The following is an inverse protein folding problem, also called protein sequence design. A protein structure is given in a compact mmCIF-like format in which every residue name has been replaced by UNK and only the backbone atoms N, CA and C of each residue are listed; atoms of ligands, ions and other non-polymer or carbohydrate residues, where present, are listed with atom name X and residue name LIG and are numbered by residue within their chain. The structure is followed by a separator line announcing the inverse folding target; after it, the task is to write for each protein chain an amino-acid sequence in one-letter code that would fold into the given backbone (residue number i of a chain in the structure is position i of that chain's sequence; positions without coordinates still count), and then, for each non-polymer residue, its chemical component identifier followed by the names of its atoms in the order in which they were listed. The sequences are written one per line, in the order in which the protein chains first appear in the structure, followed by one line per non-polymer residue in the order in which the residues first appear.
data_IF_592349009829
#
_entry.id   IF_592349009829
#
_cell.length_a   1.000
_cell.length_b   1.000
_cell.length_c   1.000
_cell.angle_alpha   90.00
_cell.angle_beta   90.00
_cell.angle_gamma   90.00
#
_symmetry.space_group_name_H-M   'P 1'
#
loop_
_entity.id
_entity.type
_entity.pdbx_description
1 polymer ?
#
# COMPACT_ATOMS: atom_id res chain seq x y z
N UNK A 1 19.72 4.49 -17.73
CA UNK A 1 18.37 4.72 -17.16
C UNK A 1 17.70 3.57 -16.89
N UNK A 2 16.53 3.44 -15.92
CA UNK A 2 15.71 2.82 -15.39
C UNK A 2 14.12 2.85 -15.07
N UNK A 3 13.79 4.03 -16.58
CA UNK A 3 12.41 3.93 -16.68
C UNK A 3 11.53 3.04 -16.92
N UNK A 4 10.29 2.79 -16.02
CA UNK A 4 9.29 1.75 -16.53
C UNK A 4 8.15 2.40 -16.48
N UNK A 5 7.67 1.50 -17.36
CA UNK A 5 5.73 1.56 -17.43
C UNK A 5 5.09 0.83 -16.50
N UNK A 6 4.11 1.26 -16.33
CA UNK A 6 3.49 0.28 -15.20
C UNK A 6 2.70 -0.97 -15.43
N UNK A 7 2.53 -1.25 -16.50
CA UNK A 7 1.88 -2.13 -17.55
C UNK A 7 2.58 -3.56 -17.11
N UNK A 8 1.82 -4.54 -16.24
CA UNK A 8 2.49 -5.47 -15.60
C UNK A 8 2.54 -5.60 -14.41
N UNK A 9 2.51 -4.76 -13.60
CA UNK A 9 2.67 -4.36 -12.13
C UNK A 9 1.21 -5.16 -11.25
N UNK A 10 1.54 -5.12 -10.10
CA UNK A 10 -0.11 -5.86 -9.77
C UNK A 10 0.76 -5.76 -7.77
N UNK A 11 -0.95 -5.96 -7.48
CA UNK A 11 -0.58 -6.07 -6.03
C UNK A 11 -1.06 -7.29 -5.65
N UNK A 12 -0.40 -7.82 -4.45
CA UNK A 12 -1.33 -8.97 -4.02
C UNK A 12 -1.21 -8.89 -2.58
N UNK A 13 -2.07 -9.66 -1.82
CA UNK A 13 -2.42 -9.34 -0.31
C UNK A 13 -2.14 -10.91 0.40
N UNK A 14 -2.21 -10.84 2.01
CA UNK A 14 -1.88 -11.81 3.04
C UNK A 14 -2.53 -11.89 4.07
N UNK A 15 -3.33 -12.63 4.61
CA UNK A 15 -4.29 -12.17 5.49
C UNK A 15 -3.40 -12.25 6.89
N UNK A 16 -2.09 -13.07 6.77
CA UNK A 16 -1.15 -13.26 7.58
C UNK A 16 -0.22 -12.26 8.13
N UNK A 17 0.58 -12.17 9.45
CA UNK A 17 1.43 -10.98 9.20
C UNK A 17 2.64 -12.02 9.31
N UNK A 18 3.83 -11.13 9.34
CA UNK A 18 5.32 -12.25 8.62
C UNK A 18 5.48 -11.84 10.26
N UNK A 19 6.65 -13.57 10.31
CA UNK A 19 7.29 -13.58 11.39
C UNK A 19 8.29 -12.56 12.27
N UNK A 20 8.95 -11.51 11.07
CA UNK A 20 10.07 -10.70 11.13
C UNK A 20 9.86 -9.49 10.09
N UNK A 21 9.81 -8.23 10.47
CA UNK A 21 9.40 -7.23 9.52
C UNK A 21 10.37 -6.67 8.55
N UNK A 22 10.95 -8.18 8.14
CA UNK A 22 11.86 -8.02 6.93
C UNK A 22 11.57 -8.85 4.92
N UNK A 23 12.39 -9.02 4.80
CA UNK A 23 12.47 -9.47 3.37
C UNK A 23 11.99 -10.93 3.75
N UNK A 24 13.09 -11.86 4.20
CA UNK A 24 12.79 -12.60 4.60
C UNK A 24 11.27 -13.22 5.51
N UNK A 25 10.86 -12.26 6.22
CA UNK A 25 9.79 -12.58 7.05
C UNK A 25 8.57 -12.86 5.82
N UNK A 26 8.48 -11.81 5.34
CA UNK A 26 7.37 -11.60 3.87
C UNK A 26 7.58 -12.48 3.34
N UNK A 27 8.71 -12.62 2.60
CA UNK A 27 8.89 -14.02 1.49
C UNK A 27 8.32 -15.28 1.91
N UNK A 28 8.32 -15.19 3.46
CA UNK A 28 7.71 -16.79 3.48
C UNK A 28 5.80 -16.95 3.45
N UNK A 29 5.28 -15.90 3.80
CA UNK A 29 3.98 -15.27 3.31
C UNK A 29 3.68 -16.06 1.86
N UNK A 30 2.07 -16.46 2.04
CA UNK A 30 1.78 -16.97 0.87
C UNK A 30 0.73 -15.54 0.42
N UNK A 31 0.80 -15.27 -0.76
CA UNK A 31 -0.11 -13.64 -1.26
C UNK A 31 -0.67 -14.48 -2.48
N UNK A 32 -1.95 -13.74 -2.28
CA UNK A 32 -3.47 -13.81 -3.32
C UNK A 32 -3.01 -12.45 -4.26
N UNK A 33 -3.07 -12.54 -5.38
CA UNK A 33 -3.30 -11.66 -6.39
C UNK A 33 -4.55 -10.85 -6.43
N UNK A 34 -4.50 -9.35 -6.36
CA UNK A 34 -5.99 -8.92 -6.25
C UNK A 34 -6.05 -8.38 -7.67
N UNK A 35 -7.11 -8.74 -8.18
CA UNK A 35 -7.45 -8.63 -9.86
C UNK A 35 -8.12 -7.13 -9.73
N UNK A 36 -8.04 -7.17 -10.92
CA UNK A 36 -8.42 -5.84 -11.90
C UNK A 36 -8.52 -4.59 -11.14
N UNK A 37 -7.18 -4.64 -10.75
CA UNK A 37 -6.16 -3.13 -10.16
C UNK A 37 -6.27 -2.37 -11.62
N UNK A 38 -6.95 -1.18 -11.64
CA UNK A 38 -6.18 -0.13 -12.55
C UNK A 38 -5.08 0.87 -12.23
N UNK A 39 -4.90 0.73 -11.10
CA UNK A 39 -3.77 1.77 -10.78
C UNK A 39 -3.39 1.54 -9.16
N UNK A 40 -1.82 1.36 -9.31
CA UNK A 40 -1.28 1.55 -7.57
C UNK A 40 -0.63 2.77 -7.53
N UNK A 41 -1.06 3.73 -6.86
CA UNK A 41 -0.78 5.39 -6.35
C UNK A 41 0.64 5.19 -5.47
N UNK A 42 1.28 6.13 -5.18
CA UNK A 42 2.55 6.40 -4.74
C UNK A 42 2.16 6.48 -3.30
N UNK A 43 3.24 5.67 -2.47
CA UNK A 43 2.88 5.57 -1.03
C UNK A 43 4.46 5.46 -0.71
N UNK A 44 4.17 6.18 0.88
CA UNK A 44 5.86 6.30 1.42
C UNK A 44 5.79 6.43 2.79
N UNK A 45 7.03 6.35 3.59
CA UNK A 45 6.51 7.13 4.66
C UNK A 45 6.88 8.62 4.75
N UNK A 46 6.61 9.49 5.74
CA UNK A 46 7.07 10.59 5.98
C UNK A 46 6.94 11.45 6.72
N UNK A 47 7.68 12.08 7.20
CA UNK A 47 7.38 13.27 8.77
C UNK A 47 7.13 14.69 8.71
N UNK A 48 6.39 14.76 9.44
CA UNK A 48 5.67 16.06 9.80
C UNK A 48 6.74 16.98 9.98
N UNK A 49 6.84 18.33 9.55
CA UNK A 49 8.17 19.55 9.81
C UNK A 49 7.81 20.12 11.17
N UNK A 50 8.71 19.70 11.72
CA UNK A 50 8.94 21.10 12.75
C UNK A 50 9.78 21.82 13.24
N UNK A 51 9.25 23.33 12.85
CA UNK A 51 10.43 24.79 12.84
C UNK A 51 10.43 24.90 13.97
N UNK A 52 11.60 26.05 14.17
CA UNK A 52 11.66 26.79 15.69
C UNK A 52 12.67 28.05 14.84
N UNK A 53 12.03 29.28 15.48
CA UNK A 53 12.65 30.22 14.97
C UNK A 53 13.47 31.14 16.23
N UNK A 54 14.86 31.20 16.41
CA UNK A 54 15.76 31.95 17.22
C UNK A 54 15.42 33.30 16.97
N UNK A 55 14.88 34.11 18.27
CA UNK A 55 14.75 35.22 17.81
C UNK A 55 16.01 36.42 17.48
N UNK A 56 17.45 35.55 18.39
CA UNK A 56 18.67 36.06 18.19
C UNK A 56 18.87 36.36 16.45
N UNK A 57 18.57 35.24 15.79
CA UNK A 57 19.06 34.55 14.39
C UNK A 57 17.75 34.84 13.63
N UNK A 58 17.06 35.02 14.07
CA UNK A 58 15.89 35.07 13.10
C UNK A 58 16.01 33.94 11.57
N UNK A 59 16.51 32.83 12.12
CA UNK A 59 16.84 31.89 10.98
C UNK A 59 15.99 30.54 11.24
N UNK A 60 15.08 29.90 10.58
CA UNK A 60 14.18 28.91 10.45
C UNK A 60 15.14 27.41 10.57
N UNK A 61 15.04 26.92 12.35
CA UNK A 61 15.78 25.46 12.32
C UNK A 61 14.46 24.51 12.00
N UNK A 62 14.83 23.80 11.36
CA UNK A 62 13.72 22.38 11.17
C UNK A 62 14.63 21.24 11.61
N UNK A 63 13.40 20.59 11.70
CA UNK A 63 13.82 19.39 12.32
C UNK A 63 12.25 18.50 12.11
N UNK A 64 12.86 17.02 12.00
CA UNK A 64 11.37 15.71 11.45
C UNK A 64 10.91 15.67 12.91
N UNK A 65 9.82 15.50 12.78
CA UNK A 65 8.22 15.73 13.63
C UNK A 65 8.14 13.82 13.72
N UNK A 66 6.27 13.72 13.47
CA UNK A 66 5.86 12.86 13.88
C UNK A 66 6.22 12.16 11.98
N UNK A 67 6.29 10.48 12.10
CA UNK A 67 6.83 10.02 11.08
C UNK A 67 4.96 8.84 10.68
N UNK A 68 4.65 9.23 9.85
CA UNK A 68 3.79 8.87 9.27
C UNK A 68 3.91 7.81 8.19
N UNK A 69 3.63 6.35 8.38
CA UNK A 69 4.41 5.55 7.18
C UNK A 69 2.97 5.52 5.82
N UNK A 70 2.26 6.48 5.66
CA UNK A 70 0.98 6.95 4.10
C UNK A 70 -0.21 5.53 4.49
N UNK A 71 -0.31 6.39 3.33
CA UNK A 71 -2.01 5.71 2.90
C UNK A 71 -1.97 5.88 1.35
N UNK A 72 -2.91 4.72 1.03
CA UNK A 72 -3.15 4.54 -0.47
C UNK A 72 -4.61 4.36 -0.61
N UNK A 73 -5.30 4.82 -2.01
CA UNK A 73 -6.56 4.54 -2.70
C UNK A 73 -6.04 3.67 -3.50
N UNK A 74 -6.91 2.37 -3.42
CA UNK A 74 -6.49 1.63 -5.22
C UNK A 74 -7.55 1.34 -5.68
N UNK A 75 -7.88 2.30 -6.95
CA UNK A 75 -8.91 1.81 -8.07
C UNK A 75 -8.72 0.32 -8.48
N UNK A 76 -9.77 -0.07 -8.33
CA UNK A 76 -10.18 -1.34 -9.21
C UNK A 76 -11.57 -1.47 -9.72
N UNK A 77 -11.53 -2.76 -10.67
CA UNK A 77 -12.94 -3.19 -11.25
C UNK A 77 -13.04 -4.43 -10.06
N UNK A 78 -14.81 -4.00 -9.49
CA UNK A 78 -14.80 -5.34 -8.81
C UNK A 78 -15.18 -6.22 -9.40
N UNK A 79 -14.88 -7.26 -8.33
CA UNK A 79 -15.30 -8.36 -8.94
C UNK A 79 -15.37 -9.75 -7.68
N UNK A 80 -16.69 -9.74 -7.45
CA UNK A 80 -16.82 -10.21 -6.09
C UNK A 80 -16.68 -12.09 -6.06
N UNK A 81 -15.80 -12.41 -6.79
CA UNK A 81 -15.76 -13.72 -7.34
C UNK A 81 -13.57 -13.71 -6.30
N UNK A 82 -13.13 -12.57 -7.05
CA UNK A 82 -11.73 -12.26 -7.32
C UNK A 82 -10.87 -12.77 -5.53
N UNK A 83 -10.67 -13.89 -5.10
CA UNK A 83 -9.74 -13.69 -3.96
C UNK A 83 -8.98 -12.92 -3.28
N UNK A 84 -8.31 -12.48 -4.01
CA UNK A 84 -7.83 -10.88 -3.13
C UNK A 84 -8.96 -9.78 -2.76
N UNK A 85 -9.84 -9.65 -3.48
CA UNK A 85 -10.55 -8.82 -3.34
C UNK A 85 -11.49 -9.15 -1.85
N UNK A 86 -11.94 -10.79 -1.90
CA UNK A 86 -12.32 -11.06 -0.36
C UNK A 86 -11.52 -11.05 0.85
N UNK A 87 -10.39 -11.29 0.33
CA UNK A 87 -8.90 -11.01 1.55
C UNK A 87 -8.98 -9.69 2.24
N UNK A 88 -9.54 -8.18 1.15
CA UNK A 88 -9.08 -7.09 1.49
C UNK A 88 -10.92 -6.86 2.21
N UNK A 89 -11.78 -7.27 1.86
CA UNK A 89 -13.15 -6.97 2.37
C UNK A 89 -13.23 -7.79 3.51
N UNK A 90 -12.47 -9.21 3.85
CA UNK A 90 -12.51 -9.81 5.22
C UNK A 90 -11.60 -8.38 6.05
N UNK A 91 -10.85 -8.49 6.24
CA UNK A 91 -9.56 -7.77 6.30
C UNK A 91 -10.55 -6.25 7.08
N UNK A 92 -11.21 -5.80 6.47
CA UNK A 92 -11.99 -4.38 6.21
C UNK A 92 -13.13 -4.56 7.76
N UNK A 93 -13.51 -5.79 7.56
CA UNK A 93 -14.60 -6.50 8.32
C UNK A 93 -13.89 -6.83 10.31
N UNK A 94 -12.75 -7.43 10.18
CA UNK A 94 -11.71 -8.05 11.17
C UNK A 94 -11.19 -6.61 11.91
N UNK A 95 -10.78 -5.65 11.23
CA UNK A 95 -10.14 -5.02 11.16
C UNK A 95 -9.00 -4.83 11.45
N UNK A 96 -7.99 -6.25 11.32
CA UNK A 96 -6.77 -6.63 11.49
C UNK A 96 -5.62 -5.85 10.39
N UNK A 97 -4.67 -5.96 10.94
CA UNK A 97 -3.35 -5.46 9.98
C UNK A 97 -2.93 -6.92 9.19
N UNK A 98 -2.89 -6.63 8.16
CA UNK A 98 -2.65 -7.70 6.80
C UNK A 98 -1.41 -7.33 6.21
N UNK A 99 -0.46 -8.28 5.16
CA UNK A 99 0.63 -7.84 4.45
C UNK A 99 0.62 -7.52 2.61
N UNK A 100 0.45 -6.60 2.47
CA UNK A 100 0.75 -6.41 1.08
C UNK A 100 1.53 -6.26 0.36
N UNK A 101 1.83 -6.90 -1.02
CA UNK A 101 3.20 -6.98 -1.80
C UNK A 101 2.53 -6.55 -3.02
N UNK A 102 3.08 -4.89 -3.31
CA UNK A 102 3.61 -4.45 -4.51
C UNK A 102 4.41 -5.21 -5.57
N UNK A 103 4.29 -5.64 -6.54
CA UNK A 103 5.27 -5.89 -7.81
C UNK A 103 4.86 -5.15 -9.24
N UNK A 104 6.12 -4.53 -9.37
CA UNK A 104 6.76 -3.72 -10.35
C UNK A 104 6.52 -4.61 -11.46
N UNK A 105 6.22 -3.40 -12.74
CA UNK A 105 6.81 -4.06 -14.07
C UNK A 105 8.16 -4.20 -14.47
N UNK A 106 8.88 -3.36 -13.63
CA UNK A 106 10.48 -4.36 -13.85
C UNK A 106 11.04 -5.57 -12.94
N UNK A 107 9.86 -5.99 -11.87
CA UNK A 107 10.28 -7.01 -11.22
C UNK A 107 10.39 -6.88 -9.82
N UNK A 108 10.61 -5.61 -9.45
CA UNK A 108 11.19 -5.02 -7.96
C UNK A 108 9.79 -4.88 -7.19
N UNK A 109 10.11 -5.88 -6.05
CA UNK A 109 8.54 -6.08 -5.19
C UNK A 109 8.71 -5.22 -3.98
N UNK A 110 7.77 -4.87 -3.19
CA UNK A 110 8.20 -3.90 -1.92
C UNK A 110 6.74 -4.46 -1.34
N UNK A 111 7.41 -5.21 0.21
CA UNK A 111 6.54 -5.51 1.05
C UNK A 111 5.59 -4.10 1.94
N UNK A 112 4.66 -4.43 2.77
CA UNK A 112 4.39 -3.36 3.35
C UNK A 112 3.18 -4.06 4.42
N UNK A 113 2.87 -3.48 5.48
CA UNK A 113 1.79 -4.08 6.27
C UNK A 113 0.85 -2.76 6.25
N UNK A 114 -0.28 -2.62 6.34
CA UNK A 114 -1.40 -2.04 6.54
C UNK A 114 -2.68 -2.74 7.07
N UNK A 115 -4.13 -1.29 7.48
CA UNK A 115 -5.20 -2.03 7.41
C UNK A 115 -6.25 -1.03 6.40
N UNK A 116 -7.17 -2.08 6.09
CA UNK A 116 -7.77 -1.57 4.71
C UNK A 116 -8.63 -0.83 5.75
N UNK A 117 -9.05 0.06 5.88
CA UNK A 117 -10.51 1.35 6.35
C UNK A 117 -11.48 1.40 5.15
N UNK A 118 -11.91 1.58 3.81
CA UNK A 118 -12.86 1.56 3.40
C UNK A 118 -12.35 0.77 1.77
N UNK A 119 -13.60 -0.04 1.52
CA UNK A 119 -13.79 -0.40 0.20
C UNK A 119 -15.33 -0.22 -0.30
N UNK A 120 -15.32 0.91 -0.91
CA UNK A 120 -16.70 1.54 -1.16
C UNK A 120 -17.07 0.89 -3.21
N UNK A 121 -18.22 0.53 -2.93
CA UNK A 121 -18.43 -0.10 -4.43
C UNK A 121 -19.29 0.55 -4.98
N UNK A 122 -19.52 0.51 -6.38
CA UNK A 122 -20.36 1.71 -7.30
C UNK A 122 -20.87 0.42 -8.13
N UNK A 123 -22.28 0.90 -8.84
CA UNK A 123 -22.49 0.38 -10.68
C UNK A 123 -22.84 1.84 -11.31
N UNK A 124 -22.71 1.63 -12.51
CA UNK A 124 -23.37 2.74 -13.70
C UNK A 124 -23.09 2.17 -14.45
N UNK A 125 -24.70 2.31 -15.30
CA UNK A 125 -24.87 2.09 -16.71
C UNK A 125 -23.12 2.61 -17.50
N UNK A 126 -23.24 1.48 -18.67
CA UNK A 126 -22.46 2.24 -19.34
C UNK A 126 -21.02 1.96 -19.53
N UNK A 127 -20.45 1.70 -18.12
CA UNK A 127 -19.10 1.73 -17.69
C UNK A 127 -18.86 0.26 -16.63
N UNK A 128 -17.54 -0.21 -16.64
CA UNK A 128 -17.22 -1.04 -15.67
C UNK A 128 -17.72 -0.95 -13.75
N UNK A 129 -18.29 -1.72 -13.27
CA UNK A 129 -18.83 -1.82 -11.83
C UNK A 129 -16.91 -1.42 -11.02
N UNK A 130 -17.08 -0.33 -10.67
CA UNK A 130 -15.72 0.00 -9.85
C UNK A 130 -15.80 0.03 -8.39
N UNK A 131 -14.84 -0.11 -7.79
CA UNK A 131 -14.46 -0.30 -6.29
C UNK A 131 -13.17 0.75 -5.91
N UNK A 132 -13.11 1.12 -4.91
CA UNK A 132 -12.01 1.86 -4.04
C UNK A 132 -11.79 1.39 -2.71
N UNK A 133 -10.04 1.14 -2.39
CA UNK A 133 -9.58 0.15 -1.45
C UNK A 133 -8.69 1.50 -0.84
N UNK A 134 -8.90 1.72 0.29
CA UNK A 134 -8.13 2.49 1.00
C UNK A 134 -7.36 2.29 1.86
N UNK A 135 -6.00 1.98 2.05
CA UNK A 135 -5.25 1.05 2.99
C UNK A 135 -4.59 2.42 4.20
N UNK A 136 -4.33 2.33 5.37
CA UNK A 136 -3.96 3.09 5.95
C UNK A 136 -2.22 2.31 6.44
N UNK A 137 -0.96 2.75 6.06
CA UNK A 137 -0.31 1.84 6.43
C UNK A 137 0.21 1.94 7.85
N UNK A 138 0.92 0.87 9.03
CA UNK A 138 1.27 0.87 9.90
C UNK A 138 3.03 0.69 9.89
N UNK A 139 3.13 0.08 9.15
CA UNK A 139 5.43 -0.21 8.99
C UNK A 139 5.74 -0.01 8.06
N UNK A 140 6.77 0.14 8.16
CA UNK A 140 7.75 0.50 7.27
C UNK A 140 7.73 -0.30 6.13
N UNK A 141 8.00 0.14 4.71
CA UNK A 141 8.18 -0.83 3.73
C UNK A 141 9.39 -1.71 3.37
N UNK A 142 9.22 -2.61 3.08
CA UNK A 142 10.66 -3.14 2.44
C UNK A 142 10.81 -3.60 1.46
N UNK A 143 11.88 -3.16 0.68
CA UNK A 143 11.79 -3.79 -0.62
C UNK A 143 12.99 -4.31 -1.71
N UNK A 144 13.11 -5.29 -2.22
CA UNK A 144 13.42 -6.00 -2.85
C UNK A 144 13.87 -6.03 -4.01
N UNK A 145 14.76 -6.09 -4.81
CA UNK A 145 15.14 -5.46 -5.92
C UNK A 145 14.69 -6.82 -7.01
N UNK A 146 14.66 -6.64 -8.24
CA UNK A 146 14.27 -7.63 -9.03
C UNK A 146 15.34 -8.45 -9.28
N UNK A 147 14.85 -9.94 -9.57
CA UNK A 147 15.50 -10.92 -9.68
C UNK A 147 16.03 -11.43 -11.24
#
# INVERSE_FOLDING_TARGET
MALTEGIGGFMSVSAATPADFDAAGYVALTFTDVGEVSEIPEFGASHTPVTFTPLKTGIVNKFHGELNYGSITIPLGYDSADPGQIILLAALESKSAISFRETRSDGTIRYIMGKVMSFPRGQSVGSVNMASCTIEFTRADVEVAAQ
#
